data_IF_782800191771
#
_entry.id   IF_782800191771
#
_cell.length_a   1.000
_cell.length_b   1.000
_cell.length_c   1.000
_cell.angle_alpha   90.00
_cell.angle_beta   90.00
_cell.angle_gamma   90.00
#
_symmetry.space_group_name_H-M   'P 1'
#
loop_
_entity.id
_entity.type
_entity.pdbx_description
1 polymer ?
#
# COMPACT_ATOMS: atom_id res chain seq x y z
N UNK A 1 -23.74 -17.73 9.93
CA UNK A 1 -22.70 -17.80 10.71
C UNK A 1 -21.90 -16.71 10.75
N UNK A 2 -21.31 -15.83 11.32
CA UNK A 2 -20.29 -14.79 11.49
C UNK A 2 -19.34 -16.02 11.89
N UNK A 3 -18.44 -16.85 11.45
CA UNK A 3 -16.90 -17.00 12.08
C UNK A 3 -15.93 -15.58 12.26
N UNK A 4 -15.80 -14.61 13.33
CA UNK A 4 -15.07 -13.82 13.71
C UNK A 4 -13.81 -14.53 12.86
N UNK A 5 -12.62 -13.86 12.56
CA UNK A 5 -11.82 -14.13 11.96
C UNK A 5 -10.32 -13.47 12.65
N UNK A 6 -9.11 -14.03 12.76
CA UNK A 6 -7.66 -13.03 12.35
C UNK A 6 -7.57 -13.03 10.71
N UNK A 7 -7.33 -11.66 10.23
CA UNK A 7 -6.78 -11.52 8.91
C UNK A 7 -5.53 -11.96 8.44
N UNK A 8 -5.45 -12.84 7.37
CA UNK A 8 -3.87 -13.79 6.93
C UNK A 8 -3.65 -13.41 5.87
N UNK A 9 -2.66 -13.93 5.39
CA UNK A 9 -1.79 -13.83 4.32
C UNK A 9 -0.75 -14.86 4.31
N UNK A 10 -0.17 -15.05 3.11
CA UNK A 10 1.10 -16.55 2.97
C UNK A 10 1.93 -15.63 2.05
N UNK A 11 2.90 -15.85 2.59
CA UNK A 11 4.38 -15.31 1.25
C UNK A 11 5.15 -16.47 1.01
N UNK A 12 5.40 -17.05 -0.18
CA UNK A 12 6.59 -17.67 -0.48
C UNK A 12 7.70 -16.86 -1.21
N UNK A 13 8.20 -17.02 -1.10
CA UNK A 13 9.73 -16.41 -1.07
C UNK A 13 10.97 -17.65 -0.58
N UNK A 14 11.84 -17.36 -1.55
CA UNK A 14 13.29 -18.79 -1.40
C UNK A 14 13.03 -20.17 -1.05
N UNK A 15 11.60 -20.44 -2.15
CA UNK A 15 11.19 -21.76 -1.70
C UNK A 15 10.65 -21.70 -0.57
N UNK A 16 10.55 -21.16 0.83
CA UNK A 16 9.90 -21.02 1.56
C UNK A 16 8.50 -20.52 1.95
N UNK A 17 7.63 -21.28 2.92
CA UNK A 17 6.04 -20.66 2.83
C UNK A 17 6.18 -20.10 4.18
N UNK A 18 5.69 -18.86 4.25
CA UNK A 18 5.74 -17.81 5.76
C UNK A 18 3.93 -17.72 5.54
N UNK A 19 3.55 -17.52 6.99
CA UNK A 19 2.17 -17.08 6.88
C UNK A 19 1.70 -16.46 8.41
N UNK A 20 1.39 -15.28 7.92
CA UNK A 20 0.92 -14.10 8.62
C UNK A 20 -0.29 -14.11 8.87
N UNK A 21 -0.33 -13.20 10.07
CA UNK A 21 -1.90 -13.22 10.76
C UNK A 21 -2.27 -11.64 11.67
N UNK A 22 -2.83 -10.90 11.47
CA UNK A 22 -3.20 -9.64 12.49
C UNK A 22 -3.23 -10.03 13.72
N UNK A 23 -3.47 -11.28 13.94
CA UNK A 23 -3.06 -11.47 15.50
C UNK A 23 -1.84 -11.10 16.29
N UNK A 24 -0.72 -11.15 15.01
CA UNK A 24 0.51 -10.54 15.66
C UNK A 24 1.13 -9.87 15.10
N UNK A 25 0.53 -8.71 15.03
CA UNK A 25 0.75 -7.63 13.77
C UNK A 25 1.02 -6.36 14.98
N UNK A 26 1.34 -6.92 16.41
CA UNK A 26 1.36 -5.72 17.21
C UNK A 26 2.66 -4.73 16.96
N UNK A 27 2.57 -3.59 17.51
CA UNK A 27 3.67 -2.33 17.22
C UNK A 27 4.85 -2.82 18.34
N UNK A 28 5.84 -2.60 17.50
CA UNK A 28 7.29 -3.18 18.61
C UNK A 28 8.13 -1.78 19.52
N UNK A 29 9.14 -2.21 20.39
CA UNK A 29 9.94 -0.86 20.35
C UNK A 29 10.48 -0.02 19.40
N UNK A 30 11.22 -0.86 18.22
CA UNK A 30 11.75 -0.57 17.33
C UNK A 30 10.69 -0.17 16.19
N UNK A 31 11.30 0.83 14.90
CA UNK A 31 10.84 1.52 14.02
C UNK A 31 11.36 0.47 12.86
N UNK A 32 11.20 -0.08 12.56
CA UNK A 32 11.03 -0.91 10.88
C UNK A 32 11.43 -0.10 9.79
N UNK A 33 12.14 0.17 8.85
CA UNK A 33 11.47 1.10 7.57
C UNK A 33 11.11 -0.07 6.64
N UNK A 34 9.65 0.75 6.47
CA UNK A 34 8.47 0.14 5.03
C UNK A 34 9.94 0.02 3.98
N UNK A 35 9.63 -0.68 3.30
CA UNK A 35 10.17 -0.91 1.72
C UNK A 35 10.07 0.21 1.07
N UNK A 36 11.02 0.41 0.56
CA UNK A 36 11.35 1.64 -0.49
C UNK A 36 12.25 0.83 -1.91
N UNK A 37 10.86 1.44 -2.48
CA UNK A 37 10.98 0.64 -3.86
C UNK A 37 12.52 1.16 -4.82
N UNK A 38 13.69 0.40 -5.21
CA UNK A 38 14.12 0.72 -6.24
C UNK A 38 14.07 1.15 -7.32
N UNK A 39 12.52 1.20 -7.64
CA UNK A 39 12.19 1.40 -8.82
C UNK A 39 11.87 2.87 -9.39
N UNK A 40 11.84 3.35 -7.80
CA UNK A 40 11.33 4.71 -7.85
C UNK A 40 12.34 5.79 -8.66
N UNK A 41 13.88 5.12 -8.37
CA UNK A 41 14.88 5.98 -9.01
C UNK A 41 15.32 5.26 -10.65
N UNK A 42 14.59 3.98 -10.71
CA UNK A 42 14.82 3.95 -12.17
C UNK A 42 13.61 4.50 -13.25
N UNK A 43 12.20 4.92 -12.63
CA UNK A 43 11.47 5.37 -12.95
C UNK A 43 11.06 6.87 -13.58
N UNK A 44 12.46 7.81 -12.43
CA UNK A 44 12.29 8.84 -12.76
C UNK A 44 13.43 9.09 -13.46
N UNK A 45 14.24 8.30 -13.38
CA UNK A 45 15.54 8.35 -14.75
C UNK A 45 14.84 8.28 -16.22
N UNK A 46 14.58 7.04 -16.18
CA UNK A 46 13.84 6.93 -16.91
C UNK A 46 12.60 7.75 -17.83
N UNK A 47 12.12 8.59 -16.99
CA UNK A 47 11.04 9.44 -17.13
C UNK A 47 11.99 10.46 -18.22
N UNK A 48 13.02 10.97 -17.27
CA UNK A 48 13.57 12.08 -17.84
C UNK A 48 14.05 12.12 -19.40
N UNK A 49 14.80 10.54 -19.35
CA UNK A 49 15.17 10.23 -20.41
C UNK A 49 14.56 10.40 -21.71
N UNK A 50 13.00 9.88 -21.29
CA UNK A 50 12.17 10.04 -22.22
C UNK A 50 11.57 11.42 -22.55
N UNK A 51 11.43 12.19 -21.45
CA UNK A 51 11.47 13.58 -21.95
C UNK A 51 12.18 14.38 -22.54
N UNK A 52 13.36 13.71 -22.60
CA UNK A 52 14.27 14.99 -23.42
C UNK A 52 14.53 14.08 -24.43
N UNK A 53 14.54 12.69 -25.22
CA UNK A 53 14.32 12.41 -26.50
C UNK A 53 13.01 12.81 -27.04
N UNK A 54 11.80 12.72 -26.46
CA UNK A 54 10.58 12.73 -27.38
C UNK A 54 10.69 14.13 -27.48
N UNK A 55 10.64 15.00 -26.57
CA UNK A 55 10.00 16.71 -25.85
C UNK A 55 11.29 17.44 -27.02
N UNK A 56 12.51 17.34 -26.85
CA UNK A 56 13.34 18.12 -26.18
C UNK A 56 14.42 17.92 -27.54
N UNK A 57 14.65 16.22 -27.71
CA UNK A 57 15.72 15.62 -29.41
C UNK A 57 14.54 15.64 -30.79
N UNK A 58 13.50 15.40 -30.25
CA UNK A 58 11.69 15.29 -30.98
C UNK A 58 12.51 14.10 -31.92
N UNK A 59 13.05 12.84 -31.45
CA UNK A 59 13.68 11.63 -32.23
C UNK A 59 12.56 10.77 -32.22
N UNK A 60 12.40 10.30 -33.57
CA UNK A 60 10.86 10.06 -34.27
C UNK A 60 10.87 8.28 -33.87
N UNK A 61 12.03 7.74 -33.40
CA UNK A 61 11.36 6.38 -33.15
C UNK A 61 12.17 6.40 -32.13
N UNK A 62 12.29 6.71 -30.98
CA UNK A 62 13.08 6.53 -29.68
C UNK A 62 13.30 5.26 -28.60
N UNK A 63 12.03 4.56 -29.30
CA UNK A 63 12.04 3.28 -28.56
C UNK A 63 12.88 2.19 -28.00
N UNK A 64 13.62 1.88 -28.93
CA UNK A 64 15.27 0.96 -29.31
C UNK A 64 16.58 1.67 -28.24
N UNK A 65 16.28 3.52 -27.75
CA UNK A 65 16.77 3.54 -26.77
C UNK A 65 16.52 3.79 -26.03
N UNK A 66 15.82 3.77 -25.66
CA UNK A 66 14.45 3.96 -24.55
C UNK A 66 14.86 2.86 -23.32
N UNK A 67 14.82 1.69 -24.27
CA UNK A 67 15.01 0.01 -23.62
C UNK A 67 16.48 0.02 -23.43
N UNK A 68 16.97 0.13 -24.15
CA UNK A 68 18.39 -0.08 -24.10
C UNK A 68 18.99 1.20 -22.73
N UNK A 69 18.02 2.17 -22.50
CA UNK A 69 19.03 3.00 -21.31
C UNK A 69 18.45 2.41 -20.08
N UNK A 70 17.21 1.71 -20.31
CA UNK A 70 16.65 0.98 -18.92
C UNK A 70 17.09 -0.29 -18.60
N UNK A 71 17.94 -1.06 -19.61
CA UNK A 71 18.99 -2.59 -19.31
C UNK A 71 19.95 -1.88 -19.05
N UNK A 72 20.66 -0.56 -19.31
CA UNK A 72 22.00 0.06 -18.42
C UNK A 72 20.95 0.58 -17.07
N UNK A 73 20.30 1.05 -16.92
CA UNK A 73 19.99 1.28 -15.41
C UNK A 73 19.56 0.66 -14.21
N UNK A 74 19.00 -1.03 -15.27
CA UNK A 74 18.86 -1.47 -14.30
C UNK A 74 20.12 -2.78 -13.80
N UNK A 75 21.14 -2.51 -15.36
CA UNK A 75 22.70 -3.51 -14.79
C UNK A 75 23.39 -2.05 -13.85
N UNK A 76 22.97 -0.75 -13.08
CA UNK A 76 23.74 -0.11 -12.35
C UNK A 76 23.05 0.08 -11.14
N UNK A 77 21.40 -0.35 -10.91
CA UNK A 77 20.79 0.17 -9.61
C UNK A 77 21.16 -1.78 -8.91
N UNK A 78 21.52 -1.17 -8.22
CA UNK A 78 21.53 -2.85 -7.09
C UNK A 78 20.39 -2.43 -6.09
N UNK A 79 19.57 -3.93 -6.72
CA UNK A 79 18.09 -3.83 -6.28
C UNK A 79 18.02 -4.91 -5.05
N UNK A 80 17.77 -3.95 -3.65
CA UNK A 80 17.47 -4.16 -2.24
C UNK A 80 16.20 -5.36 -2.57
N UNK A 81 16.77 -6.66 -2.23
CA UNK A 81 15.89 -7.55 -1.96
C UNK A 81 15.02 -8.07 -0.91
N UNK A 82 14.87 -7.08 0.23
CA UNK A 82 13.95 -7.35 1.50
C UNK A 82 13.49 -6.57 1.63
N UNK A 83 12.24 -6.93 1.93
CA UNK A 83 11.12 -6.06 2.93
C UNK A 83 11.37 -6.38 4.19
N UNK A 84 10.63 -5.35 5.24
CA UNK A 84 11.11 -5.49 6.66
C UNK A 84 11.07 -6.69 7.18
N UNK A 85 10.01 -7.43 6.81
CA UNK A 85 9.73 -8.97 7.21
C UNK A 85 11.25 -9.88 7.29
N UNK A 86 11.61 -9.94 6.23
CA UNK A 86 13.43 -10.14 5.85
C UNK A 86 14.30 -10.12 6.42
N UNK A 87 14.27 -9.26 7.45
CA UNK A 87 14.91 -8.08 8.37
C UNK A 87 15.09 -8.73 9.68
N UNK A 88 15.52 -9.01 10.42
CA UNK A 88 15.89 -9.54 11.92
C UNK A 88 15.15 -8.49 12.42
N UNK A 89 13.88 -8.09 13.74
CA UNK A 89 13.65 -7.68 14.08
C UNK A 89 14.61 -6.80 14.76
N UNK A 90 14.48 -5.70 14.85
CA UNK A 90 15.68 -4.27 15.54
C UNK A 90 14.66 -3.79 16.73
N UNK A 91 15.39 -3.64 17.76
CA UNK A 91 15.16 -3.47 18.76
C UNK A 91 15.29 -1.59 18.66
N UNK A 92 16.18 -1.58 17.94
CA UNK A 92 16.69 -0.06 17.65
C UNK A 92 15.50 0.83 16.59
N UNK A 93 15.66 2.25 17.10
CA UNK A 93 15.09 2.99 16.45
C UNK A 93 16.01 3.35 14.89
N UNK A 94 14.83 3.06 14.37
CA UNK A 94 15.87 3.70 12.54
C UNK A 94 15.36 5.47 12.68
N UNK A 95 14.08 6.21 13.18
CA UNK A 95 14.19 7.26 13.34
C UNK A 95 13.41 7.59 14.80
N UNK A 96 13.43 8.93 14.93
CA UNK A 96 12.73 9.66 16.10
C UNK A 96 11.44 9.56 15.99
N UNK A 97 11.01 9.39 17.29
CA UNK A 97 9.53 9.37 17.52
C UNK A 97 8.78 10.39 17.09
N UNK A 98 7.94 10.29 16.92
CA UNK A 98 7.12 11.71 16.19
C UNK A 98 6.58 12.47 17.07
N UNK A 99 6.46 13.40 17.74
CA UNK A 99 5.80 14.16 18.42
C UNK A 99 3.94 14.00 18.18
N UNK A 100 3.10 14.63 18.99
CA UNK A 100 1.61 14.06 19.24
C UNK A 100 1.15 15.49 17.71
N UNK A 101 1.79 16.97 17.19
CA UNK A 101 1.40 17.13 16.07
C UNK A 101 1.87 16.22 14.58
N UNK A 102 3.47 15.73 14.60
CA UNK A 102 3.57 15.32 13.70
C UNK A 102 2.50 14.22 13.62
N UNK A 103 2.10 13.27 14.71
CA UNK A 103 1.21 11.55 14.20
C UNK A 103 0.35 12.07 13.62
N UNK A 104 -0.30 13.68 13.75
CA UNK A 104 -1.57 13.96 13.03
C UNK A 104 -1.20 14.09 11.80
N UNK A 105 -0.32 14.40 10.70
CA UNK A 105 0.50 15.33 9.79
C UNK A 105 0.33 13.76 9.24
N UNK A 106 0.16 13.99 7.34
CA UNK A 106 -0.24 13.00 6.36
C UNK A 106 1.62 12.79 6.44
N UNK A 107 1.89 11.02 6.71
CA UNK A 107 3.01 10.94 6.06
C UNK A 107 3.40 10.80 5.01
N UNK A 108 4.59 11.44 4.18
CA UNK A 108 4.99 11.34 3.08
C UNK A 108 5.11 9.89 2.90
N UNK A 109 5.28 8.68 3.63
CA UNK A 109 6.01 7.54 3.07
C UNK A 109 4.90 6.55 4.06
N UNK A 110 4.48 5.19 4.29
CA UNK A 110 3.77 4.10 4.94
C UNK A 110 5.00 4.50 6.59
N UNK A 111 4.90 4.18 7.44
CA UNK A 111 5.51 3.84 8.84
C UNK A 111 5.10 2.79 9.44
N UNK A 112 5.90 2.73 10.40
CA UNK A 112 5.60 1.98 11.63
C UNK A 112 6.28 2.64 12.82
N UNK A 113 5.11 2.41 13.72
CA UNK A 113 4.69 3.21 14.86
C UNK A 113 5.51 2.20 15.91
N UNK A 114 6.34 3.36 17.21
CA UNK A 114 6.66 2.46 18.15
C UNK A 114 5.30 2.36 19.03
N UNK A 115 5.88 1.24 19.47
CA UNK A 115 4.62 0.95 20.66
C UNK A 115 3.96 2.48 22.13
N UNK A 116 5.56 3.54 22.09
CA UNK A 116 5.39 4.70 22.60
C UNK A 116 4.26 5.91 21.59
N UNK A 117 4.32 5.99 20.09
CA UNK A 117 3.67 6.10 19.50
C UNK A 117 2.18 5.50 19.44
N UNK A 118 2.11 4.37 19.38
CA UNK A 118 0.80 3.34 19.72
C UNK A 118 -0.10 4.17 20.77
N UNK A 119 0.70 4.52 22.27
CA UNK A 119 0.37 4.61 22.98
C UNK A 119 -0.52 5.94 23.00
N UNK A 120 0.44 7.07 22.54
CA UNK A 120 0.30 8.40 22.22
C UNK A 120 -0.97 8.85 21.51
N UNK A 121 -1.08 7.79 20.42
CA UNK A 121 -2.39 7.83 19.61
C UNK A 121 -3.62 7.25 19.92
N UNK A 122 -3.70 6.03 20.73
CA UNK A 122 -4.42 5.20 21.97
C UNK A 122 -4.89 6.15 22.46
N UNK A 123 -4.51 7.90 23.11
CA UNK A 123 -5.06 8.47 24.36
C UNK A 123 -5.13 9.81 23.25
N UNK A 124 -5.47 10.07 22.02
CA UNK A 124 -6.21 11.29 21.11
C UNK A 124 -7.26 10.89 21.87
N UNK A 125 -8.55 12.19 21.63
CA UNK A 125 -9.81 12.48 21.24
C UNK A 125 -10.24 12.05 19.84
N UNK A 126 -11.57 11.59 19.99
CA UNK A 126 -11.91 10.77 18.37
C UNK A 126 -12.08 11.71 16.76
N UNK A 127 -11.75 12.74 17.44
CA UNK A 127 -11.55 13.71 16.15
C UNK A 127 -9.74 13.54 15.64
N UNK A 128 -9.46 13.43 16.39
CA UNK A 128 -7.89 13.84 16.34
C UNK A 128 -7.20 12.09 15.77
N UNK A 129 -7.64 10.77 16.59
CA UNK A 129 -7.82 9.75 16.08
C UNK A 129 -8.18 9.59 14.88
N UNK A 130 -9.43 10.05 14.11
CA UNK A 130 -10.10 9.90 13.36
C UNK A 130 -9.06 10.46 11.89
N UNK A 131 -8.46 11.20 12.08
CA UNK A 131 -7.24 12.23 11.55
C UNK A 131 -6.43 11.31 11.30
N UNK A 132 -5.99 10.89 12.13
CA UNK A 132 -4.83 9.81 11.91
C UNK A 132 -4.86 8.69 11.01
N UNK A 133 -6.33 8.31 11.58
CA UNK A 133 -6.62 6.92 10.68
C UNK A 133 -7.01 7.54 9.32
N UNK A 134 -7.19 8.61 8.95
CA UNK A 134 -7.73 9.22 7.69
C UNK A 134 -6.66 8.94 7.26
N UNK A 135 -5.27 9.93 7.52
CA UNK A 135 -4.42 10.03 6.80
C UNK A 135 -3.21 8.58 6.64
N UNK A 136 -3.26 7.19 7.08
CA UNK A 136 -3.00 6.28 7.05
C UNK A 136 -3.48 5.57 5.82
N UNK A 137 -4.99 5.44 6.30
CA UNK A 137 -5.45 4.53 4.72
C UNK A 137 -5.25 5.86 3.53
N UNK A 138 -5.11 7.35 3.21
CA UNK A 138 -5.05 7.75 2.22
C UNK A 138 -3.12 7.30 2.40
N UNK A 139 -2.05 7.14 2.76
CA UNK A 139 -0.59 6.73 2.59
C UNK A 139 -1.23 5.67 2.04
N UNK A 140 -1.29 4.51 2.60
CA UNK A 140 -1.48 2.98 1.99
C UNK A 140 -2.18 3.30 0.23
N UNK A 141 -3.19 4.14 0.21
CA UNK A 141 -4.01 4.27 -1.11
C UNK A 141 -3.17 4.90 -2.31
N UNK A 142 -2.55 5.96 -1.82
CA UNK A 142 -1.51 6.31 -2.68
C UNK A 142 -0.39 5.82 -2.99
N UNK A 143 0.18 4.61 -2.26
CA UNK A 143 0.95 3.53 -2.38
C UNK A 143 0.76 2.55 -3.10
N UNK A 144 -0.69 2.08 -3.36
CA UNK A 144 -1.51 1.09 -4.26
C UNK A 144 -1.63 1.99 -5.30
N UNK A 145 -1.98 3.53 -5.51
CA UNK A 145 -1.99 4.02 -6.64
C UNK A 145 -0.88 4.03 -7.49
N UNK A 146 -0.07 4.06 -7.06
CA UNK A 146 1.51 4.10 -8.00
C UNK A 146 1.81 3.04 -8.64
N UNK A 147 0.87 1.43 -8.49
CA UNK A 147 1.35 0.39 -8.89
C UNK A 147 -0.21 -0.02 -10.13
N UNK A 148 -1.10 0.63 -9.89
CA UNK A 148 -2.14 0.98 -10.47
C UNK A 148 -2.52 0.54 -11.89
N UNK A 149 -2.67 0.35 -12.91
CA UNK A 149 -2.84 0.17 -14.03
C UNK A 149 -3.77 0.79 -14.87
N UNK A 150 -3.60 1.96 -15.54
CA UNK A 150 -4.52 2.75 -16.20
C UNK A 150 -6.12 2.63 -16.65
N UNK A 151 -5.75 1.18 -16.94
CA UNK A 151 -6.87 1.09 -17.88
C UNK A 151 -8.06 0.42 -16.52
N UNK A 152 -7.22 0.13 -15.23
CA UNK A 152 -8.18 -0.78 -14.36
C UNK A 152 -9.30 -0.01 -13.58
N UNK A 153 -10.22 -0.12 -13.36
CA UNK A 153 -10.91 0.62 -12.19
C UNK A 153 -11.28 0.24 -11.26
N UNK A 154 -11.44 1.09 -10.16
CA UNK A 154 -10.91 0.28 -8.98
C UNK A 154 -12.09 1.02 -8.37
N UNK A 155 -13.18 -0.58 -7.71
CA UNK A 155 -15.02 0.61 -6.82
C UNK A 155 -14.28 -0.24 -5.43
N UNK A 156 -14.96 0.40 -4.57
CA UNK A 156 -15.38 0.45 -3.23
C UNK A 156 -16.00 -0.96 -3.15
N UNK A 157 -15.80 -1.92 -2.17
CA UNK A 157 -16.32 -3.12 -1.59
C UNK A 157 -17.52 -3.23 -1.43
N UNK A 158 -18.57 -3.55 -1.63
CA UNK A 158 -20.09 -3.68 -0.52
C UNK A 158 -20.06 -5.38 0.04
N UNK A 159 -19.13 -5.73 0.48
CA UNK A 159 -19.24 -7.41 1.24
C UNK A 159 -17.66 -7.31 1.75
N UNK A 160 -17.92 -8.29 3.01
CA UNK A 160 -16.52 -8.64 3.95
C UNK A 160 -15.51 -9.64 3.50
N UNK A 161 -15.81 -10.25 2.15
CA UNK A 161 -15.37 -11.29 2.01
C UNK A 161 -13.74 -10.72 1.78
N UNK A 162 -13.55 -9.47 1.44
CA UNK A 162 -11.92 -9.33 0.97
C UNK A 162 -11.42 -9.10 1.63
N UNK A 163 -11.44 -9.17 3.69
CA UNK A 163 -10.60 -8.90 4.98
C UNK A 163 -10.60 -10.59 5.04
N UNK A 164 -11.63 -11.23 5.04
CA UNK A 164 -11.52 -12.70 4.79
C UNK A 164 -10.89 -13.51 4.42
N UNK A 165 -10.45 -13.17 2.87
CA UNK A 165 -9.99 -13.96 1.81
C UNK A 165 -8.16 -14.24 2.33
N UNK A 166 -7.29 -15.34 1.98
CA UNK A 166 -6.16 -15.48 2.79
C UNK A 166 -5.21 -15.54 1.60
N UNK A 167 -4.50 -14.45 0.71
CA UNK A 167 -4.15 -14.64 -0.68
C UNK A 167 -2.66 -15.19 -0.56
N UNK A 168 -2.07 -15.67 -1.68
CA UNK A 168 -0.42 -16.45 -1.06
C UNK A 168 0.08 -15.49 -2.43
N UNK A 169 0.76 -14.56 -1.96
CA UNK A 169 1.56 -13.56 -2.49
C UNK A 169 3.26 -14.86 -2.95
N UNK A 170 3.84 -14.55 -4.27
CA UNK A 170 4.68 -15.09 -4.55
C UNK A 170 5.25 -15.12 -5.69
N UNK A 171 6.82 -15.07 -6.15
CA UNK A 171 6.80 -14.71 -7.59
C UNK A 171 6.61 -16.38 -8.99
N UNK A 172 5.59 -16.72 -8.35
CA UNK A 172 4.64 -17.99 -9.65
C UNK A 172 3.38 -16.84 -9.68
N UNK A 173 3.15 -15.82 -9.32
CA UNK A 173 1.74 -15.23 -9.88
C UNK A 173 2.46 -14.74 -10.86
N UNK A 174 1.73 -14.75 -12.04
CA UNK A 174 1.84 -13.82 -12.89
C UNK A 174 1.03 -12.44 -12.82
N UNK A 175 1.76 -11.26 -13.92
CA UNK A 175 2.00 -9.60 -13.87
C UNK A 175 -0.08 -9.33 -13.60
N UNK A 176 -0.96 -10.15 -14.42
CA UNK A 176 -2.26 -10.44 -13.76
C UNK A 176 -2.39 -10.68 -12.68
N UNK A 177 -1.91 -11.80 -11.99
CA UNK A 177 -2.92 -11.80 -10.94
C UNK A 177 -2.22 -11.48 -9.82
N UNK A 178 -0.80 -10.69 -10.26
CA UNK A 178 -0.38 -9.77 -8.85
C UNK A 178 -1.45 -8.65 -9.09
N UNK A 179 -1.75 -8.01 -9.99
CA UNK A 179 -2.66 -6.76 -10.27
C UNK A 179 -4.04 -7.14 -9.99
N UNK A 180 -4.42 -8.19 -9.80
CA UNK A 180 -6.18 -8.82 -9.50
C UNK A 180 -5.29 -8.75 -7.35
N UNK A 181 -4.80 -9.26 -7.21
CA UNK A 181 -4.10 -9.33 -5.76
C UNK A 181 -4.32 -7.72 -5.33
N UNK A 182 -3.69 -6.86 -5.96
CA UNK A 182 -3.49 -5.47 -5.56
C UNK A 182 -4.78 -4.32 -5.47
N UNK A 183 -5.72 -5.26 -6.84
CA UNK A 183 -7.02 -4.66 -6.47
C UNK A 183 -8.13 -5.17 -5.25
N UNK A 184 -8.20 -6.46 -4.90
CA UNK A 184 -8.27 -6.69 -3.52
C UNK A 184 -7.59 -6.14 -2.21
N UNK A 185 -6.72 -5.93 -2.11
CA UNK A 185 -5.99 -5.35 -1.65
C UNK A 185 -6.07 -3.65 -1.08
N UNK A 186 -6.72 -2.84 -2.24
CA UNK A 186 -7.57 -1.80 -2.22
C UNK A 186 -9.11 -2.01 -1.75
N UNK A 187 -9.90 -3.33 -1.85
CA UNK A 187 -10.77 -3.31 -1.28
C UNK A 187 -10.99 -3.73 0.35
N UNK A 188 -9.85 -4.41 0.83
CA UNK A 188 -9.44 -4.46 2.07
C UNK A 188 -9.05 -3.58 2.90
N UNK A 189 -8.35 -2.37 2.41
CA UNK A 189 -8.01 -1.32 3.16
C UNK A 189 -9.42 -0.25 2.90
N UNK A 190 -10.44 -0.51 2.06
CA UNK A 190 -11.38 0.39 2.05
C UNK A 190 -12.61 -0.73 2.88
N UNK A 191 -12.77 -1.48 3.30
CA UNK A 191 -13.20 -2.34 4.14
C UNK A 191 -12.61 -1.91 5.45
N UNK A 192 -11.12 -1.96 5.75
CA UNK A 192 -10.95 -1.30 7.57
C UNK A 192 -11.33 0.42 7.58
N UNK A 193 -11.08 0.81 6.62
CA UNK A 193 -10.76 2.15 6.69
C UNK A 193 -12.90 2.72 7.06
N UNK A 194 -13.77 1.57 6.35
CA UNK A 194 -15.17 1.83 7.11
C UNK A 194 -15.50 1.55 8.53
N UNK A 195 -14.40 1.18 9.03
CA UNK A 195 -14.30 0.98 10.89
C UNK A 195 -14.59 2.58 11.70
N UNK A 196 -13.78 3.74 10.71
CA UNK A 196 -14.45 5.15 11.03
C UNK A 196 -15.60 5.44 11.80
N UNK A 197 -16.58 4.67 11.03
CA UNK A 197 -17.91 4.42 11.05
C UNK A 197 -18.48 4.29 12.30
N UNK A 198 -17.79 3.65 13.12
CA UNK A 198 -18.15 2.23 13.75
C UNK A 198 -17.69 2.81 15.42
N UNK A 199 -18.33 2.36 16.28
CA UNK A 199 -17.85 2.11 17.99
C UNK A 199 -16.36 1.58 18.32
N UNK A 200 -16.03 1.24 17.38
CA UNK A 200 -14.38 0.85 17.52
C UNK A 200 -13.46 1.70 17.16
N UNK A 201 -13.93 3.25 16.88
CA UNK A 201 -13.24 4.14 16.43
C UNK A 201 -13.10 4.86 18.20
N UNK A 202 -13.88 4.89 18.80
CA UNK A 202 -14.48 5.54 20.18
C UNK A 202 -13.56 4.41 21.60
N UNK A 203 -13.62 3.00 21.47
CA UNK A 203 -12.89 2.65 22.30
C UNK A 203 -11.35 2.34 22.40
N UNK A 204 -10.68 2.73 23.66
CA UNK A 204 -9.15 2.40 23.22
C UNK A 204 -8.46 1.00 23.46
N UNK A 205 -9.65 0.39 23.44
CA UNK A 205 -9.06 -1.11 23.28
C UNK A 205 -9.56 -1.43 22.05
N UNK A 206 -10.82 -1.33 21.66
CA UNK A 206 -10.90 -1.68 20.16
C UNK A 206 -9.89 -0.84 19.24
N UNK A 207 -9.20 0.32 19.63
CA UNK A 207 -8.35 1.39 18.60
C UNK A 207 -6.82 0.47 18.76
N UNK A 208 -6.59 -0.51 19.40
CA UNK A 208 -5.56 -1.38 20.08
C UNK A 208 -5.97 -2.80 18.84
N UNK A 209 -7.02 -2.95 18.68
CA UNK A 209 -7.58 -4.35 17.78
C UNK A 209 -7.25 -3.13 16.02
N UNK A 210 -7.51 -2.20 16.22
CA UNK A 210 -7.56 -1.47 14.66
C UNK A 210 -5.94 -1.31 14.30
N UNK A 211 -5.17 -0.98 14.78
CA UNK A 211 -4.14 -0.86 14.81
C UNK A 211 -3.07 -2.62 14.20
N UNK A 212 -3.38 -3.37 15.23
CA UNK A 212 -2.81 -4.70 14.39
C UNK A 212 -3.39 -4.56 12.93
N UNK A 213 -4.81 -4.58 12.95
CA UNK A 213 -5.01 -4.53 11.59
C UNK A 213 -4.68 -3.72 10.58
N UNK A 214 -4.45 -2.38 11.15
CA UNK A 214 -3.58 -1.92 9.84
C UNK A 214 -2.13 -2.28 9.72
N UNK A 215 -1.36 -2.60 10.72
CA UNK A 215 0.05 -2.74 10.94
C UNK A 215 -0.13 -4.21 9.54
N UNK A 216 -1.17 -5.02 9.96
CA UNK A 216 -1.01 -6.67 9.20
C UNK A 216 -1.48 -5.61 8.15
N UNK A 217 -2.76 -4.59 7.67
CA UNK A 217 -2.58 -4.14 5.92
C UNK A 217 -1.16 -3.54 5.27
N UNK A 218 -0.19 -3.04 6.39
CA UNK A 218 1.08 -2.86 5.75
C UNK A 218 2.08 -3.38 5.60
N UNK A 219 2.25 -4.65 6.16
CA UNK A 219 2.58 -6.03 5.54
C UNK A 219 2.26 -6.26 4.51
N UNK A 220 1.32 -6.48 4.69
CA UNK A 220 0.64 -7.30 3.24
C UNK A 220 0.71 -6.50 2.05
N UNK A 221 0.51 -4.83 2.15
CA UNK A 221 1.26 -4.34 1.02
C UNK A 221 2.62 -4.24 0.81
N UNK A 222 3.31 -3.83 1.43
CA UNK A 222 4.74 -4.05 1.57
C UNK A 222 5.02 -5.40 0.77
N UNK A 223 4.56 -6.56 1.34
CA UNK A 223 4.79 -7.63 -0.09
C UNK A 223 4.72 -7.57 -0.80
N UNK A 224 2.85 -7.65 -1.53
CA UNK A 224 2.52 -7.29 -2.42
C UNK A 224 3.48 -6.55 -3.62
N UNK A 225 3.44 -5.31 -3.10
CA UNK A 225 4.29 -3.90 -3.52
C UNK A 225 5.90 -4.74 -4.25
N UNK A 226 5.98 -5.10 -3.20
CA UNK A 226 7.86 -6.02 -3.55
C UNK A 226 7.73 -6.99 -4.40
N UNK A 227 6.81 -7.66 -4.41
CA UNK A 227 6.51 -8.64 -5.49
C UNK A 227 6.43 -8.54 -6.60
N UNK A 228 5.55 -7.02 -6.77
CA UNK A 228 5.16 -6.84 -7.65
C UNK A 228 6.56 -5.64 -8.47
N UNK A 229 7.14 -5.00 -7.97
CA UNK A 229 8.21 -4.76 -8.30
C UNK A 229 9.50 -5.46 -8.41
N UNK A 230 9.94 -6.53 -8.10
CA UNK A 230 10.54 -8.17 -8.98
C UNK A 230 9.79 -8.37 -9.98
N UNK A 231 8.87 -8.20 -10.38
CA UNK A 231 7.39 -8.13 -11.80
C UNK A 231 7.95 -7.12 -12.44
N UNK A 232 8.42 -6.35 -12.44
CA UNK A 232 8.51 -4.49 -13.15
C UNK A 232 7.35 -4.26 -13.24
N UNK A 233 6.04 -4.47 -12.51
CA UNK A 233 4.74 -4.08 -12.99
C UNK A 233 4.51 -2.80 -13.45
N UNK A 234 5.37 -1.93 -11.98
CA UNK A 234 5.21 -0.19 -12.98
C UNK A 234 5.64 0.25 -14.03
N UNK A 235 6.74 -0.30 -13.80
CA UNK A 235 7.80 -0.03 -15.49
C UNK A 235 7.07 -0.25 -16.46
N UNK A 236 6.47 -2.22 -16.49
CA UNK A 236 5.52 -2.15 -17.73
C UNK A 236 4.49 -1.34 -17.75
N UNK A 237 3.94 -0.84 -16.77
CA UNK A 237 2.33 -0.09 -16.56
C UNK A 237 3.14 1.48 -17.53
N UNK A 238 4.08 1.79 -16.84
CA UNK A 238 4.71 3.21 -16.98
C UNK A 238 4.85 3.35 -19.12
N UNK A 239 5.73 2.07 -19.47
CA UNK A 239 5.94 1.85 -20.85
C UNK A 239 4.78 1.74 -21.58
N UNK A 240 3.81 1.01 -21.24
CA UNK A 240 2.79 0.86 -22.76
C UNK A 240 1.99 1.86 -22.18
N UNK A 241 1.77 2.75 -20.94
CA UNK A 241 0.89 3.92 -21.11
C UNK A 241 2.02 4.62 -22.36
N UNK A 242 3.18 5.09 -22.17
CA UNK A 242 4.24 5.49 -22.93
C UNK A 242 3.61 5.43 -24.53
N UNK A 243 3.48 3.80 -24.84
CA UNK A 243 2.91 3.83 -25.88
C UNK A 243 2.00 4.47 -26.63
N UNK A 244 1.53 3.72 -25.57
CA UNK A 244 -0.04 4.25 -26.25
C UNK A 244 -0.45 5.28 -26.83
N UNK A 245 0.36 6.44 -25.68
CA UNK A 245 -0.48 8.08 -25.95
C UNK A 245 0.39 8.50 -26.95
N UNK A 246 2.10 8.10 -27.04
CA UNK A 246 2.80 8.64 -27.78
C UNK A 246 2.82 8.66 -29.35
N UNK A 247 2.43 9.52 -30.38
CA UNK A 247 3.19 10.76 -29.92
C UNK A 247 2.49 12.21 -29.72
N UNK A 248 1.45 11.76 -29.28
CA UNK A 248 -0.21 12.55 -28.84
C UNK A 248 0.58 13.57 -27.71
N UNK A 249 0.21 14.63 -27.31
CA UNK A 249 0.48 15.64 -26.36
C UNK A 249 0.01 15.44 -24.82
N UNK A 250 -0.88 14.01 -25.06
CA UNK A 250 -1.17 14.01 -23.76
C UNK A 250 -0.48 13.15 -22.69
N UNK A 251 0.96 12.68 -22.73
CA UNK A 251 1.32 11.95 -21.89
C UNK A 251 1.01 12.17 -20.79
N UNK A 252 0.59 11.24 -19.97
CA UNK A 252 0.32 11.32 -18.11
C UNK A 252 -0.73 12.15 -17.89
N UNK A 253 -1.97 12.97 -18.88
CA UNK A 253 -3.40 13.16 -18.80
C UNK A 253 -4.40 12.07 -18.35
N UNK A 254 -4.26 11.19 -17.89
CA UNK A 254 -5.36 10.45 -17.59
C UNK A 254 -6.26 10.87 -16.09
N UNK A 255 -7.49 11.03 -16.30
CA UNK A 255 -8.43 11.44 -15.70
C UNK A 255 -8.83 10.84 -14.72
N UNK A 256 -7.79 9.20 -13.73
CA UNK A 256 -7.98 8.82 -12.93
C UNK A 256 -8.65 9.56 -11.47
N UNK A 257 -9.66 9.48 -11.43
CA UNK A 257 -9.84 9.50 -9.86
C UNK A 257 -9.28 8.96 -9.15
N UNK A 258 -8.71 9.54 -7.98
CA UNK A 258 -7.33 9.30 -7.30
C UNK A 258 -8.05 8.34 -6.37
N UNK A 259 -7.37 7.08 -5.84
CA UNK A 259 -8.04 6.25 -5.02
C UNK A 259 -8.50 6.67 -3.47
N UNK A 260 -7.02 7.84 -3.22
CA UNK A 260 -7.58 8.29 -2.01
C UNK A 260 -9.19 9.14 -1.59
N UNK A 261 -9.57 9.69 -2.74
CA UNK A 261 -10.72 10.22 -2.79
C UNK A 261 -11.76 9.72 -2.36
N UNK A 262 -11.85 8.31 -2.19
CA UNK A 262 -12.69 7.64 -1.47
C UNK A 262 -12.86 7.43 -0.03
N UNK A 263 -11.97 8.91 0.90
CA UNK A 263 -11.87 8.76 2.18
C UNK A 263 -12.71 10.17 2.28
N UNK A 264 -13.03 11.04 1.22
CA UNK A 264 -13.66 11.82 1.56
C UNK A 264 -15.44 11.77 1.14
N UNK A 265 -15.93 10.35 0.89
CA UNK A 265 -17.22 10.10 0.81
C UNK A 265 -17.84 10.08 1.70
N UNK A 266 -19.10 10.54 1.95
CA UNK A 266 -19.96 10.26 3.01
C UNK A 266 -19.83 9.47 3.94
N UNK A 267 -19.82 9.22 5.27
CA UNK A 267 -19.61 8.47 6.25
C UNK A 267 -20.63 7.58 6.08
N UNK A 268 -22.27 7.74 6.11
CA UNK A 268 -23.16 6.80 5.95
C UNK A 268 -22.98 6.16 4.75
N UNK A 269 -22.10 6.06 3.58
CA UNK A 269 -21.78 5.08 2.44
C UNK A 269 -21.38 3.73 3.20
N UNK A 270 -20.25 4.03 4.25
CA UNK A 270 -19.17 2.92 4.66
C UNK A 270 -19.95 2.40 6.08
N UNK A 271 -20.91 3.37 6.48
CA UNK A 271 -21.40 3.27 7.96
C UNK A 271 -21.85 1.20 8.01
N UNK A 272 -22.81 0.56 6.90
CA UNK A 272 -23.03 -0.33 6.52
C UNK A 272 -22.22 -1.70 6.54
N UNK A 273 -20.78 -1.31 5.85
CA UNK A 273 -19.88 -2.47 5.61
C UNK A 273 -18.78 -1.98 7.12
N UNK A 274 -18.74 -0.99 7.59
CA UNK A 274 -17.83 -0.78 8.77
C UNK A 274 -18.51 -1.86 10.20
N UNK A 275 -19.95 -1.47 10.44
CA UNK A 275 -21.06 -2.63 10.88
C UNK A 275 -20.07 -4.09 10.94
N UNK A 276 -20.23 -4.80 9.69
CA UNK A 276 -20.13 -6.37 8.77
C UNK A 276 -18.48 -6.36 9.17
N UNK A 277 -17.90 -5.53 8.84
CA UNK A 277 -16.26 -5.55 9.19
C UNK A 277 -16.13 -5.78 10.74
N UNK A 278 -16.69 -4.27 11.67
CA UNK A 278 -16.07 -5.18 13.06
C UNK A 278 -16.87 -6.18 13.38
N UNK A 279 -18.03 -6.18 13.36
CA UNK A 279 -18.65 -7.48 13.58
C UNK A 279 -17.92 -8.73 13.31
N UNK A 280 -16.57 -8.63 12.44
CA UNK A 280 -16.11 -10.01 11.79
C UNK A 280 -14.80 -10.30 12.01
N UNK A 281 -14.40 -8.98 12.89
CA UNK A 281 -12.70 -8.99 13.04
C UNK A 281 -12.80 -9.45 14.49
N UNK A 282 -11.96 -10.25 15.17
CA UNK A 282 -11.31 -10.79 16.43
C UNK A 282 -10.77 -9.74 17.34
N UNK A 283 -9.65 -9.17 16.71
CA UNK A 283 -9.21 -8.12 17.35
C UNK A 283 -9.97 -6.91 17.52
N UNK A 284 -11.15 -6.77 17.11
CA UNK A 284 -12.06 -5.62 17.43
C UNK A 284 -13.00 -6.19 18.44
N UNK A 285 -12.92 -7.01 19.29
CA UNK A 285 -14.26 -7.39 20.23
C UNK A 285 -13.49 -6.73 21.46
#
# INVERSE_FOLDING_TARGET
MNSRFYQGFGRIFNNNRYSYSSKDSSSTTGSPIFYKSHLDHILYELNNFILKKVIVDREANPLDEINQYLVDLYENCDMENLVTLDRPPSDSLTRVELSPMELLQKPNNIIYYTINEENSLLNFNLEHFKEWFRNEIISILDLIELYKKSSRVYTPPRRVYYIRRSPIISGYLTNMELEDELNYCYKRVICLYSLITTDAIQSKEKRKGLFKELNFVKVLVEVLTYQMDLSNIRINNFIEDFITHYPKASFGMGQSKRLHDVVWTMEDDLAILGDKVADSLINLL
#
